data_IF_812604163862
#
_entry.id   IF_812604163862
#
_cell.length_a   1.000
_cell.length_b   1.000
_cell.length_c   1.000
_cell.angle_alpha   90.00
_cell.angle_beta   90.00
_cell.angle_gamma   90.00
#
_symmetry.space_group_name_H-M   'P 1'
#
loop_
_entity.id
_entity.type
_entity.pdbx_description
1 polymer ?
#
# COMPACT_ATOMS: atom_id res chain seq x y z
N UNK A 1 14.65 -11.34 -4.30
CA UNK A 1 13.42 -10.81 -4.45
C UNK A 1 13.50 -9.32 -4.01
N UNK A 2 12.83 -8.39 -4.86
CA UNK A 2 13.06 -6.90 -4.23
C UNK A 2 11.97 -6.49 -2.93
N UNK A 3 12.16 -5.95 -2.18
CA UNK A 3 11.50 -5.42 -1.20
C UNK A 3 10.43 -4.24 -1.16
N UNK A 4 9.19 -4.69 -1.31
CA UNK A 4 8.01 -3.30 -1.22
C UNK A 4 7.99 -2.62 -0.32
N UNK A 5 7.94 -1.25 -0.04
CA UNK A 5 7.94 -0.48 1.28
C UNK A 5 6.12 0.53 0.34
N UNK A 6 5.55 0.98 1.60
CA UNK A 6 4.72 2.22 1.07
C UNK A 6 5.28 3.65 0.95
N UNK A 7 5.19 4.15 -0.23
CA UNK A 7 5.82 5.17 -0.52
C UNK A 7 5.27 6.53 0.32
N UNK A 8 3.83 6.38 1.34
CA UNK A 8 3.35 7.39 1.55
C UNK A 8 2.67 8.50 0.51
N UNK A 9 2.78 8.06 -0.92
CA UNK A 9 0.82 8.71 -1.41
C UNK A 9 0.00 8.64 -1.22
N UNK A 10 -0.61 7.27 -0.50
CA UNK A 10 -1.92 7.68 -0.19
C UNK A 10 -2.04 8.14 1.03
N UNK A 11 -3.21 8.42 0.95
CA UNK A 11 -3.78 9.33 2.32
C UNK A 11 -3.84 8.12 3.24
N UNK A 12 -3.71 6.85 3.45
CA UNK A 12 -4.54 5.60 4.17
C UNK A 12 -2.96 5.01 4.81
N UNK A 13 -1.91 5.13 4.11
CA UNK A 13 -1.06 4.09 4.95
C UNK A 13 0.20 5.54 4.85
N UNK A 14 0.93 5.48 6.02
CA UNK A 14 2.27 6.49 6.24
C UNK A 14 3.70 5.86 5.33
N UNK A 15 4.52 6.14 4.86
CA UNK A 15 5.66 6.08 4.25
C UNK A 15 6.59 5.24 5.19
N UNK A 16 7.15 3.93 4.66
CA UNK A 16 8.28 3.39 5.02
C UNK A 16 7.49 2.11 5.84
N UNK A 17 6.59 1.59 5.52
CA UNK A 17 6.06 0.21 5.62
C UNK A 17 6.13 -0.71 5.36
N UNK A 18 6.87 -1.87 5.87
CA UNK A 18 7.26 -2.92 4.38
C UNK A 18 6.12 -4.00 4.40
N UNK A 19 5.66 -4.30 2.89
CA UNK A 19 4.51 -4.82 2.83
C UNK A 19 4.62 -6.05 2.59
N UNK A 20 5.77 -6.49 1.56
CA UNK A 20 6.22 -7.70 0.87
C UNK A 20 7.64 -8.00 -0.12
N UNK A 21 7.49 -8.65 -0.29
CA UNK A 21 8.31 -8.79 -1.87
C UNK A 21 8.10 -9.51 -3.23
N UNK A 22 9.01 -9.08 -3.85
CA UNK A 22 8.33 -9.35 -5.20
C UNK A 22 8.12 -10.71 -5.55
N UNK A 23 7.32 -11.29 -6.00
CA UNK A 23 7.37 -12.69 -6.20
C UNK A 23 7.06 -13.04 -8.11
N UNK A 24 6.82 -12.30 -9.00
CA UNK A 24 6.76 -12.12 -10.25
C UNK A 24 6.16 -10.46 -10.89
N UNK A 25 5.90 -10.63 -11.90
CA UNK A 25 5.75 -9.32 -12.81
C UNK A 25 5.05 -9.51 -14.18
N UNK A 26 4.10 -9.23 -14.75
CA UNK A 26 3.55 -9.17 -16.07
C UNK A 26 3.81 -8.06 -16.34
N UNK A 27 4.20 -7.82 -17.92
CA UNK A 27 3.53 -6.89 -18.88
C UNK A 27 2.21 -6.92 -19.46
N UNK A 28 1.60 -5.99 -19.49
CA UNK A 28 0.20 -5.53 -20.23
C UNK A 28 0.82 -4.88 -21.91
N UNK A 29 0.20 -5.71 -22.75
CA UNK A 29 0.87 -5.18 -24.17
C UNK A 29 0.23 -4.03 -24.45
N UNK A 30 0.73 -2.89 -25.14
CA UNK A 30 0.12 -1.29 -24.95
C UNK A 30 0.31 -0.60 -23.49
N UNK A 31 0.95 -0.96 -22.69
CA UNK A 31 1.16 -0.01 -21.29
C UNK A 31 2.46 -0.04 -21.25
N UNK A 32 2.71 1.50 -20.68
CA UNK A 32 3.96 1.39 -19.97
C UNK A 32 4.18 1.01 -18.46
N UNK A 33 3.61 -0.03 -18.35
CA UNK A 33 3.02 -0.63 -16.67
C UNK A 33 2.78 -1.99 -16.39
N UNK A 34 3.52 -2.64 -15.03
CA UNK A 34 3.69 -3.82 -14.93
C UNK A 34 3.12 -3.74 -13.52
N UNK A 35 2.25 -4.85 -14.16
CA UNK A 35 1.70 -5.75 -13.14
C UNK A 35 2.65 -6.94 -11.98
N UNK A 36 2.50 -6.26 -10.44
CA UNK A 36 3.45 -6.95 -9.74
C UNK A 36 2.73 -8.03 -8.62
N UNK A 37 3.43 -9.44 -8.97
CA UNK A 37 2.82 -10.28 -8.01
C UNK A 37 3.94 -9.87 -6.70
N UNK A 38 2.88 -10.30 -5.54
CA UNK A 38 3.81 -10.01 -4.54
C UNK A 38 3.56 -11.27 -3.43
N UNK A 39 4.72 -11.22 -2.82
CA UNK A 39 4.30 -12.07 -1.15
C UNK A 39 3.96 -10.86 -0.22
N UNK A 40 2.92 -11.15 0.59
CA UNK A 40 3.10 -10.35 1.59
C UNK A 40 3.66 -10.97 3.43
N UNK A 41 4.47 -9.81 3.75
CA UNK A 41 5.06 -10.09 4.96
C UNK A 41 4.22 -10.46 6.44
N UNK A 42 3.08 -10.09 6.03
CA UNK A 42 1.84 -9.91 7.31
C UNK A 42 1.76 -11.40 7.16
N UNK A 43 1.00 -12.37 7.90
CA UNK A 43 0.00 -13.40 7.86
C UNK A 43 -0.97 -12.37 8.35
N UNK A 44 -2.23 -12.76 8.11
CA UNK A 44 -3.51 -12.33 8.36
C UNK A 44 -4.55 -13.39 9.59
N UNK A 45 -3.83 -14.63 9.13
CA UNK A 45 -4.31 -15.61 9.93
C UNK A 45 -4.17 -15.85 11.59
N UNK A 46 -3.05 -15.15 11.83
CA UNK A 46 -3.35 -15.05 13.37
C UNK A 46 -2.70 -13.69 13.79
N UNK A 47 -3.98 -13.59 13.89
CA UNK A 47 -3.97 -11.55 14.23
C UNK A 47 -4.13 -11.36 15.65
N UNK A 48 -2.48 -11.09 16.35
CA UNK A 48 -2.16 -10.50 17.36
C UNK A 48 -2.49 -9.36 17.86
N UNK A 49 -2.33 -7.75 18.74
CA UNK A 49 -2.09 -6.93 18.87
C UNK A 49 -1.79 -6.12 17.03
N UNK A 50 -2.79 -5.13 16.98
CA UNK A 50 -2.78 -4.26 15.74
C UNK A 50 -2.55 -2.97 16.18
N UNK A 51 -1.94 -2.31 14.93
CA UNK A 51 -1.87 -0.75 15.57
C UNK A 51 -3.12 -0.28 14.35
N UNK A 52 -3.52 1.03 15.19
CA UNK A 52 -4.75 1.72 14.09
C UNK A 52 -3.88 2.61 13.65
N UNK A 53 -3.36 2.85 11.96
CA UNK A 53 -2.93 4.04 11.36
C UNK A 53 -4.29 5.71 11.19
N UNK A 54 -4.55 6.92 11.88
CA UNK A 54 -5.47 7.44 11.78
C UNK A 54 -5.03 8.44 11.24
N UNK A 55 -5.45 9.18 10.10
CA UNK A 55 -5.30 10.10 9.46
C UNK A 55 -6.09 11.30 9.95
N UNK A 56 -5.37 12.66 11.16
CA UNK A 56 -6.36 13.44 11.72
C UNK A 56 -6.82 14.60 10.76
N UNK A 57 -6.21 14.44 9.56
CA UNK A 57 -6.59 15.78 8.47
C UNK A 57 -7.47 14.98 7.53
N UNK A 58 -8.15 13.88 7.64
CA UNK A 58 -8.76 13.11 6.64
C UNK A 58 -10.05 13.78 6.33
N UNK A 59 -10.98 14.46 7.30
CA UNK A 59 -11.79 14.64 7.56
C UNK A 59 -11.92 16.32 6.60
N UNK A 60 -10.91 17.08 6.52
CA UNK A 60 -10.69 18.62 6.40
C UNK A 60 -10.29 17.78 4.55
N UNK A 61 -9.67 17.11 4.42
CA UNK A 61 -9.25 16.79 3.15
C UNK A 61 -10.44 16.27 2.11
N UNK A 62 -11.05 15.36 2.73
CA UNK A 62 -12.95 14.99 2.10
C UNK A 62 -13.74 16.21 1.99
N UNK A 63 -13.42 16.98 2.64
CA UNK A 63 -14.27 18.53 2.42
C UNK A 63 -13.51 18.78 0.78
N UNK A 64 -12.34 19.47 0.97
CA UNK A 64 -11.90 19.71 -0.32
C UNK A 64 -12.02 19.10 -1.23
N UNK A 65 -12.27 18.12 -1.39
CA UNK A 65 -12.56 17.34 -2.93
C UNK A 65 -13.71 17.28 -3.45
N UNK A 66 -15.24 17.97 -2.66
CA UNK A 66 -16.17 18.11 -2.85
C UNK A 66 -16.64 19.34 -3.73
N UNK A 67 -15.37 19.77 -3.97
CA UNK A 67 -15.95 21.07 -5.19
C UNK A 67 -15.51 20.88 -6.72
#
# INVERSE_FOLDING_TARGET
GDTIITSGFSNVFPKGIPIGTITGFNTVPGRKSYIIKMKTLIDMTNIGPVYVVKNNFKQELDSLKVN
#
